data_IF_218092447010
#
_entry.id   IF_218092447010
#
_cell.length_a   1.000
_cell.length_b   1.000
_cell.length_c   1.000
_cell.angle_alpha   90.00
_cell.angle_beta   90.00
_cell.angle_gamma   90.00
#
_symmetry.space_group_name_H-M   'P 1'
#
loop_
_entity.id
_entity.type
_entity.pdbx_description
1 polymer ?
#
# COMPACT_ATOMS: atom_id res chain seq x y z
N UNK A 1 -3.82 17.22 8.38
CA UNK A 1 -3.35 16.35 7.95
C UNK A 1 -4.70 15.60 8.05
N UNK A 2 -5.52 15.11 6.75
CA UNK A 2 -7.05 14.13 6.74
C UNK A 2 -6.18 13.17 5.43
N UNK A 3 -6.18 11.79 5.98
CA UNK A 3 -6.06 10.80 5.36
C UNK A 3 -6.82 9.92 5.42
N UNK A 4 -7.04 9.42 4.30
CA UNK A 4 -8.27 8.39 3.96
C UNK A 4 -8.05 6.89 4.29
N UNK A 5 -8.40 6.44 4.43
CA UNK A 5 -8.38 4.63 4.66
C UNK A 5 -9.62 4.32 3.65
N UNK A 6 -9.07 3.55 2.57
CA UNK A 6 -10.64 3.18 1.50
C UNK A 6 -11.29 2.18 2.09
N UNK A 7 -12.17 2.01 2.96
CA UNK A 7 -13.06 1.42 3.65
C UNK A 7 -14.28 0.31 2.81
N UNK A 8 -13.76 -0.37 1.88
CA UNK A 8 -14.68 -0.99 0.93
C UNK A 8 -14.80 -2.66 1.28
N UNK A 9 -13.84 -3.06 1.82
CA UNK A 9 -13.23 -4.42 2.35
C UNK A 9 -12.08 -4.53 2.96
N UNK A 10 -11.40 -5.08 4.17
CA UNK A 10 -10.27 -5.56 4.13
C UNK A 10 -10.04 -4.58 5.75
N UNK A 11 -8.22 -4.54 6.09
CA UNK A 11 -7.98 -4.22 7.23
C UNK A 11 -7.65 -3.14 7.51
N UNK A 12 -8.97 -2.20 7.05
CA UNK A 12 -8.85 -0.58 7.20
C UNK A 12 -9.01 0.04 8.62
N UNK A 13 -9.27 -0.26 9.62
CA UNK A 13 -9.44 -0.45 10.81
C UNK A 13 -7.69 -0.44 11.55
N UNK A 14 -6.93 -0.75 11.28
CA UNK A 14 -6.15 -1.24 12.15
C UNK A 14 -4.78 0.09 11.63
N UNK A 15 -5.40 0.27 10.35
CA UNK A 15 -4.81 1.42 9.62
C UNK A 15 -5.29 2.67 10.00
N UNK A 16 -5.97 2.73 10.41
CA UNK A 16 -6.82 4.18 10.86
C UNK A 16 -6.32 4.14 12.50
N UNK A 17 -6.06 2.97 13.10
CA UNK A 17 -5.63 3.41 14.44
C UNK A 17 -4.29 3.87 14.57
N UNK A 18 -3.53 3.23 13.38
CA UNK A 18 -2.07 3.70 13.42
C UNK A 18 -1.89 5.20 13.44
N UNK A 19 -2.92 6.07 12.69
CA UNK A 19 -3.00 6.85 11.91
C UNK A 19 -3.71 8.08 13.19
N UNK A 20 -4.70 7.46 13.83
CA UNK A 20 -5.27 8.46 14.87
C UNK A 20 -3.91 8.05 16.00
N UNK A 21 -3.26 7.57 16.20
CA UNK A 21 -1.89 7.17 17.39
C UNK A 21 -0.40 8.53 16.91
N UNK A 22 -0.57 8.33 15.38
CA UNK A 22 0.10 9.50 15.19
C UNK A 22 -0.38 11.24 15.26
N UNK A 23 -1.34 11.21 15.92
CA UNK A 23 -2.23 12.44 15.88
C UNK A 23 -2.74 12.82 14.03
N UNK A 24 -3.21 11.94 13.67
CA UNK A 24 -3.54 12.36 11.91
C UNK A 24 -5.03 12.02 11.90
N UNK A 25 -6.07 12.85 11.30
CA UNK A 25 -6.98 12.45 10.67
C UNK A 25 -7.21 11.34 9.95
N UNK A 26 -7.46 10.26 10.63
CA UNK A 26 -8.06 9.20 9.72
C UNK A 26 -9.61 9.45 9.10
N UNK A 27 -9.71 8.94 8.11
CA UNK A 27 -11.35 9.08 7.27
C UNK A 27 -11.08 7.59 6.61
N UNK A 28 -12.32 6.87 7.16
CA UNK A 28 -13.09 5.71 6.10
C UNK A 28 -13.20 6.34 4.87
N UNK A 29 -12.99 5.77 3.69
CA UNK A 29 -13.54 6.38 2.30
C UNK A 29 -14.24 5.44 1.76
N UNK A 30 -15.78 5.52 1.71
CA UNK A 30 -16.10 4.19 0.73
C UNK A 30 -17.10 4.72 -0.48
N UNK A 31 -17.10 5.60 -0.34
CA UNK A 31 -17.46 7.33 -1.66
C UNK A 31 -17.32 7.54 -2.80
N UNK A 32 -16.65 8.31 -3.68
CA UNK A 32 -15.87 8.73 -4.01
C UNK A 32 -16.29 10.96 -3.59
N UNK A 33 -17.16 11.18 -3.15
CA UNK A 33 -17.38 12.46 -2.47
C UNK A 33 -16.33 12.63 -1.17
N UNK A 34 -15.78 11.16 -0.88
CA UNK A 34 -15.15 11.43 0.37
C UNK A 34 -13.24 11.68 -0.08
N UNK A 35 -13.23 11.24 -1.10
CA UNK A 35 -11.63 11.63 -1.39
C UNK A 35 -11.57 13.25 -1.21
N UNK A 36 -12.07 14.25 -1.29
CA UNK A 36 -12.58 15.35 -1.50
C UNK A 36 -11.40 15.81 0.32
N UNK A 37 -10.94 17.42 0.06
CA UNK A 37 -10.14 17.36 1.13
C UNK A 37 -9.03 16.54 1.66
N UNK A 38 -8.65 15.47 1.06
CA UNK A 38 -7.72 14.39 1.44
C UNK A 38 -6.27 15.02 1.42
N UNK A 39 -5.34 15.01 2.33
CA UNK A 39 -3.95 14.95 1.62
C UNK A 39 -3.50 13.53 1.20
N UNK A 40 -3.90 12.52 1.22
CA UNK A 40 -3.38 10.86 0.98
C UNK A 40 -4.27 10.04 0.90
N UNK A 41 -4.26 8.88 0.58
CA UNK A 41 -4.93 7.73 0.95
C UNK A 41 -3.98 6.28 0.89
N UNK A 42 -4.57 5.77 1.90
CA UNK A 42 -3.89 4.13 2.19
C UNK A 42 -5.47 3.45 1.44
N UNK A 43 -5.15 2.15 0.94
CA UNK A 43 -5.61 0.89 0.26
C UNK A 43 -5.22 0.07 0.60
N UNK A 44 -6.09 -0.51 1.75
CA UNK A 44 -5.53 -1.63 2.81
C UNK A 44 -5.14 -3.32 2.35
N UNK A 45 -4.63 -3.87 3.01
CA UNK A 45 -4.66 -5.54 2.91
C UNK A 45 -5.95 -5.57 2.87
N UNK A 46 -6.08 -7.10 2.58
CA UNK A 46 -7.57 -7.21 2.28
C UNK A 46 -8.06 -8.57 0.92
N UNK A 47 -8.91 -8.87 -0.17
CA UNK A 47 -9.04 -9.86 -1.01
C UNK A 47 -9.27 -8.25 -2.19
N UNK A 48 -7.87 -8.44 -2.77
CA UNK A 48 -7.78 -7.11 -4.34
C UNK A 48 -9.25 -7.39 -5.09
N UNK A 49 -9.76 -8.59 -5.56
CA UNK A 49 -10.83 -8.59 -6.52
C UNK A 49 -11.87 -8.57 -5.63
N UNK A 50 -12.43 -8.46 -4.50
CA UNK A 50 -13.61 -8.04 -4.07
C UNK A 50 -13.61 -6.23 -3.94
N UNK A 51 -12.09 -5.73 -3.20
CA UNK A 51 -12.36 -4.52 -3.08
C UNK A 51 -11.91 -3.63 -4.34
N UNK A 52 -11.47 -4.13 -5.84
CA UNK A 52 -11.70 -3.82 -7.07
C UNK A 52 -12.99 -4.18 -7.84
N UNK A 53 -13.91 -4.92 -7.40
CA UNK A 53 -14.99 -4.81 -7.53
C UNK A 53 -15.78 -4.02 -6.81
N UNK A 54 -15.68 -3.60 -5.87
CA UNK A 54 -16.48 -3.18 -4.90
C UNK A 54 -16.19 -1.46 -5.40
N UNK A 55 -14.81 -0.99 -5.95
CA UNK A 55 -14.46 0.49 -6.16
C UNK A 55 -15.25 0.39 -7.91
N UNK A 56 -15.30 -0.49 -8.59
CA UNK A 56 -16.17 -0.28 -9.71
C UNK A 56 -17.79 -0.21 -9.46
N UNK A 57 -17.94 -0.97 -8.59
CA UNK A 57 -19.60 -0.85 -8.43
C UNK A 57 -20.26 0.18 -7.60
N UNK A 58 -19.20 1.16 -7.05
CA UNK A 58 -19.27 2.54 -6.21
C UNK A 58 -18.58 3.58 -7.01
N UNK A 59 -18.06 3.17 -8.39
CA UNK A 59 -17.84 4.30 -9.51
C UNK A 59 -16.72 5.21 -8.67
N UNK A 60 -15.66 4.63 -8.10
CA UNK A 60 -14.36 5.11 -7.18
C UNK A 60 -13.24 4.57 -8.16
N UNK A 61 -12.87 3.62 -9.16
CA UNK A 61 -11.85 3.82 -10.11
C UNK A 61 -11.41 4.97 -10.56
N UNK A 62 -12.48 5.76 -11.39
CA UNK A 62 -11.79 7.20 -12.20
C UNK A 62 -11.15 7.83 -10.97
N UNK A 63 -12.59 8.33 -9.77
CA UNK A 63 -11.83 9.37 -8.73
C UNK A 63 -10.42 8.89 -7.93
N UNK A 64 -10.16 7.42 -8.03
CA UNK A 64 -9.03 6.92 -7.50
C UNK A 64 -7.66 7.53 -8.47
N UNK A 65 -7.98 6.92 -9.77
CA UNK A 65 -6.96 7.49 -10.76
C UNK A 65 -6.74 9.38 -10.78
N UNK A 66 -7.84 9.75 -10.67
CA UNK A 66 -7.71 11.36 -10.76
C UNK A 66 -6.84 11.76 -9.27
N UNK A 67 -7.28 10.81 -7.77
CA UNK A 67 -6.68 11.10 -7.00
C UNK A 67 -5.28 11.09 -7.09
N UNK A 68 -4.89 9.93 -7.11
CA UNK A 68 -3.36 9.30 -7.70
C UNK A 68 -2.49 10.25 -8.19
N UNK A 69 -3.03 10.85 -9.19
CA UNK A 69 -1.99 11.88 -10.49
C UNK A 69 -2.22 13.06 -9.77
N UNK A 70 -2.58 13.51 -8.36
CA UNK A 70 -2.22 14.35 -7.97
C UNK A 70 -1.70 14.56 -6.43
N UNK A 71 -2.18 13.69 -6.20
CA UNK A 71 -2.18 12.96 -3.81
C UNK A 71 -0.93 11.68 -3.94
N UNK A 72 -0.70 11.32 -2.22
CA UNK A 72 -0.33 10.23 -2.55
C UNK A 72 -1.47 9.29 -1.92
N UNK A 73 -0.60 7.97 -2.90
CA UNK A 73 -1.65 6.96 -2.16
C UNK A 73 -0.68 5.34 -2.03
N UNK A 74 -0.60 4.85 -0.87
CA UNK A 74 -0.14 3.77 -0.35
C UNK A 74 -1.11 2.55 -0.51
N UNK A 75 -0.73 1.62 -0.82
CA UNK A 75 -1.18 0.54 -1.36
C UNK A 75 -0.40 -0.95 -0.09
N UNK A 76 -1.12 -1.57 0.43
CA UNK A 76 -0.66 -2.25 1.55
C UNK A 76 -1.32 -3.98 1.02
N UNK A 77 -0.17 -4.82 0.92
CA UNK A 77 -0.96 -6.48 0.33
C UNK A 77 -1.66 -6.11 -1.18
N UNK A 78 -3.36 -6.45 -0.70
CA UNK A 78 -4.20 -6.17 -1.79
C UNK A 78 -4.43 -4.70 -2.38
N UNK A 79 -3.71 -3.65 -1.69
CA UNK A 79 -3.75 -2.39 -2.23
C UNK A 79 -2.80 -2.52 -2.92
N UNK A 80 -1.33 -2.82 -2.74
CA UNK A 80 -0.50 -2.54 -4.02
C UNK A 80 -0.87 -3.70 -4.91
N UNK A 81 -1.38 -4.91 -5.11
CA UNK A 81 -2.36 -5.15 -6.35
C UNK A 81 -2.73 -4.61 -6.81
N UNK A 82 -3.95 -3.83 -6.02
CA UNK A 82 -5.01 -2.64 -6.80
C UNK A 82 -3.63 -1.51 -7.98
N UNK A 83 -3.01 -1.33 -6.84
CA UNK A 83 -2.31 -0.20 -7.72
C UNK A 83 -1.54 -0.71 -8.93
N UNK A 84 -1.10 -1.77 -9.19
CA UNK A 84 0.05 -2.17 -10.69
C UNK A 84 -0.58 -2.37 -11.97
N UNK A 85 -0.09 -1.88 -12.42
CA UNK A 85 -0.33 -2.04 -14.04
C UNK A 85 -0.74 -3.28 -14.79
N UNK A 86 -0.56 -4.48 -14.02
CA UNK A 86 -0.34 -5.73 -14.57
C UNK A 86 -0.63 -6.77 -13.56
N UNK A 87 -1.47 -7.72 -13.21
CA UNK A 87 -1.09 -9.01 -12.35
C UNK A 87 -1.45 -10.33 -12.71
N UNK A 88 -0.94 -10.39 -14.49
CA UNK A 88 -1.35 -11.14 -15.70
C UNK A 88 -2.70 -12.11 -15.20
N UNK A 89 -3.61 -11.43 -14.76
CA UNK A 89 -5.06 -11.66 -14.97
C UNK A 89 -6.24 -10.59 -14.62
N UNK A 90 -7.52 -11.56 -15.32
CA UNK A 90 -8.49 -9.90 -15.63
C UNK A 90 -8.70 -9.64 -14.42
N UNK A 91 -8.81 -8.96 -13.26
CA UNK A 91 -9.90 -8.12 -12.78
C UNK A 91 -9.59 -6.39 -12.84
N UNK A 92 -10.19 -6.21 -11.99
CA UNK A 92 -10.33 -4.18 -12.25
C UNK A 92 -9.10 -3.43 -11.00
N UNK A 93 -8.49 -3.13 -11.78
CA UNK A 93 -7.22 -2.11 -11.08
C UNK A 93 -7.14 -0.86 -11.45
N UNK A 94 -5.93 0.00 -10.75
CA UNK A 94 -5.86 1.68 -10.73
C UNK A 94 -5.36 2.00 -11.65
N UNK A 95 -4.30 0.76 -12.20
CA UNK A 95 -2.83 1.09 -13.35
C UNK A 95 -2.40 2.54 -13.02
N UNK A 96 -1.73 2.84 -11.58
CA UNK A 96 -1.23 4.02 -10.84
C UNK A 96 -0.13 3.79 -11.06
N UNK A 97 0.80 2.58 -11.10
CA UNK A 97 2.06 2.22 -10.85
C UNK A 97 2.73 1.06 -11.82
N UNK A 98 3.87 1.40 -12.42
CA UNK A 98 4.67 1.23 -13.04
C UNK A 98 5.58 0.15 -12.32
N UNK A 99 4.32 -0.95 -11.89
CA UNK A 99 5.10 -2.34 -11.45
C UNK A 99 3.87 -3.73 -12.04
N UNK A 100 4.35 -4.47 -11.95
CA UNK A 100 3.66 -5.83 -12.13
C UNK A 100 3.83 -7.10 -10.90
N UNK A 101 2.64 -7.48 -10.63
CA UNK A 101 2.12 -8.02 -9.23
C UNK A 101 1.57 -9.18 -9.23
N UNK A 102 2.64 -10.24 -8.72
CA UNK A 102 1.81 -11.62 -8.76
C UNK A 102 0.86 -11.55 -7.42
N UNK A 103 -0.21 -12.65 -7.41
CA UNK A 103 -0.81 -13.16 -6.27
C UNK A 103 -0.49 -14.08 -5.44
N UNK A 104 -0.38 -13.89 -4.42
CA UNK A 104 -0.17 -14.87 -3.43
C UNK A 104 1.42 -15.91 -4.13
N UNK A 105 2.16 -15.25 -4.33
CA UNK A 105 3.15 -15.51 -4.94
C UNK A 105 4.22 -16.48 -4.22
N UNK A 106 3.94 -16.44 -2.52
CA UNK A 106 5.11 -17.05 -1.74
C UNK A 106 4.51 -18.34 -0.98
N UNK A 107 3.59 -18.81 -1.72
CA UNK A 107 3.55 -20.16 -1.75
C UNK A 107 2.83 -21.04 -0.75
N UNK A 108 1.76 -22.23 -0.65
CA UNK A 108 0.31 -22.42 0.08
C UNK A 108 1.34 -22.45 1.56
N UNK A 109 2.32 -23.53 1.61
CA UNK A 109 3.24 -23.72 2.66
C UNK A 109 3.93 -22.89 3.69
N UNK A 110 3.94 -21.19 3.05
CA UNK A 110 4.15 -20.39 3.72
C UNK A 110 2.96 -18.95 3.63
N UNK A 111 2.35 -19.44 4.14
CA UNK A 111 1.17 -18.59 3.54
C UNK A 111 1.31 -16.92 4.60
N UNK A 112 2.03 -17.32 5.89
CA UNK A 112 2.79 -16.11 6.39
C UNK A 112 4.00 -16.34 7.05
N UNK A 113 4.66 -15.37 6.83
CA UNK A 113 6.12 -15.46 7.83
C UNK A 113 5.89 -14.05 7.68
N UNK A 114 7.57 -13.79 8.90
CA UNK A 114 7.87 -11.84 9.46
C UNK A 114 9.36 -12.30 9.06
N UNK A 115 9.66 -11.25 8.83
CA UNK A 115 11.43 -10.73 8.29
C UNK A 115 11.90 -9.37 8.98
N UNK A 116 12.91 -9.23 8.87
CA UNK A 116 13.35 -7.75 9.23
C UNK A 116 14.22 -7.96 7.79
N UNK A 117 13.82 -6.41 7.78
CA UNK A 117 14.38 -5.78 6.05
C UNK A 117 15.20 -4.13 6.67
N UNK A 118 16.19 -4.40 5.48
CA UNK A 118 16.75 -3.17 5.12
C UNK A 118 15.90 -2.48 4.44
N UNK A 119 15.62 -0.94 5.05
CA UNK A 119 14.98 -0.10 4.15
C UNK A 119 15.30 1.30 4.20
N UNK A 120 16.40 1.55 3.34
CA UNK A 120 17.25 2.79 3.67
C UNK A 120 16.22 3.88 2.89
N UNK A 121 15.17 3.98 3.12
CA UNK A 121 14.32 5.03 2.86
C UNK A 121 13.92 5.66 4.22
N UNK A 122 14.01 4.81 4.76
CA UNK A 122 13.05 5.11 6.44
C UNK A 122 14.19 5.97 7.05
N UNK A 123 15.89 5.98 6.62
CA UNK A 123 16.69 6.92 7.02
C UNK A 123 15.78 8.42 7.36
N UNK A 124 15.28 8.68 6.63
CA UNK A 124 14.41 10.14 6.31
C UNK A 124 13.41 10.54 7.63
N UNK A 125 13.06 9.35 8.17
CA UNK A 125 12.17 9.41 9.04
C UNK A 125 12.52 9.15 10.56
N UNK A 126 13.48 7.92 10.58
CA UNK A 126 14.56 8.12 11.84
C UNK A 126 15.55 7.59 11.24
N UNK A 127 16.73 8.26 11.74
CA UNK A 127 18.31 8.63 11.52
C UNK A 127 18.58 7.11 12.30
N UNK A 128 18.18 6.69 12.91
CA UNK A 128 18.76 4.81 13.30
C UNK A 128 18.57 3.89 12.28
N UNK A 129 17.71 3.72 11.72
CA UNK A 129 17.40 3.15 10.78
C UNK A 129 17.44 1.74 10.90
N UNK A 130 17.27 1.14 12.16
CA UNK A 130 17.03 -0.32 12.66
C UNK A 130 16.27 -1.19 11.34
N UNK A 131 16.45 -2.24 11.34
CA UNK A 131 15.95 -3.42 10.26
C UNK A 131 14.14 -2.82 10.69
N UNK A 132 13.62 -3.05 9.60
CA UNK A 132 11.87 -3.20 9.72
C UNK A 132 11.70 -4.65 9.75
N UNK A 133 10.79 -4.22 11.30
CA UNK A 133 10.55 -5.86 10.81
C UNK A 133 8.85 -5.85 10.35
N UNK A 134 8.87 -6.60 9.06
CA UNK A 134 7.74 -6.85 8.18
C UNK A 134 7.13 -7.98 8.71
N UNK A 135 5.54 -8.20 8.52
CA UNK A 135 5.21 -8.93 8.79
C UNK A 135 4.13 -9.62 7.16
N UNK A 136 4.13 -10.50 6.93
CA UNK A 136 3.61 -11.00 4.76
C UNK A 136 2.21 -12.07 5.43
N UNK A 137 1.59 -12.28 5.24
CA UNK A 137 -0.14 -12.46 5.13
C UNK A 137 -0.31 -12.46 3.58
N UNK A 138 -0.09 -14.12 3.46
CA UNK A 138 -0.38 -14.52 1.70
C UNK A 138 -0.35 -13.68 0.69
N UNK A 139 1.34 -12.83 1.10
CA UNK A 139 1.36 -11.63 0.65
C UNK A 139 1.57 -11.77 -0.88
N UNK A 140 1.35 -10.78 -1.59
CA UNK A 140 2.23 -10.59 -3.40
C UNK A 140 3.19 -10.17 -3.53
N UNK A 141 4.07 -10.52 -5.18
CA UNK A 141 5.09 -10.51 -5.42
C UNK A 141 4.88 -9.82 -6.34
N UNK A 142 5.81 -8.19 -5.69
CA UNK A 142 5.90 -7.65 -6.76
C UNK A 142 7.67 -8.08 -8.08
N UNK A 143 7.05 -8.51 -9.39
CA UNK A 143 7.55 -9.48 -10.09
C UNK A 143 8.68 -8.15 -11.10
N UNK A 144 8.03 -7.34 -11.26
CA UNK A 144 8.75 -6.36 -12.21
C UNK A 144 8.66 -4.50 -11.49
N UNK A 145 9.75 -4.10 -11.31
CA UNK A 145 9.51 -2.45 -11.67
C UNK A 145 9.96 -1.86 -12.66
N UNK A 146 9.34 -1.09 -13.38
CA UNK A 146 9.86 -0.26 -14.35
C UNK A 146 9.73 1.39 -14.26
N UNK A 147 9.91 1.86 -15.53
CA UNK A 147 9.66 2.97 -15.79
C UNK A 147 9.79 4.27 -15.04
N UNK A 148 9.07 4.65 -14.04
CA UNK A 148 9.89 5.80 -13.05
C UNK A 148 9.34 5.38 -11.83
N UNK A 149 9.22 4.47 -11.32
CA UNK A 149 8.89 3.22 -10.14
C UNK A 149 10.37 2.68 -9.68
N UNK A 150 10.50 3.05 -8.37
CA UNK A 150 12.19 2.59 -7.75
C UNK A 150 11.48 1.26 -6.56
N UNK A 151 12.60 0.34 -6.69
CA UNK A 151 12.45 -0.73 -5.65
C UNK A 151 13.20 0.08 -4.71
N UNK A 152 12.31 -0.07 -3.07
CA UNK A 152 12.96 0.70 -1.98
C UNK A 152 13.16 -0.21 -0.63
N UNK A 153 12.83 -1.76 -0.99
CA UNK A 153 13.20 -3.03 -0.06
C UNK A 153 12.95 -3.89 -1.09
N UNK A 154 13.78 -5.32 -0.73
CA UNK A 154 13.75 -6.65 -1.25
C UNK A 154 14.12 -7.53 -0.12
N UNK A 155 13.46 -8.69 -0.04
CA UNK A 155 14.28 -9.57 0.80
C UNK A 155 16.05 -10.26 0.37
N UNK A 156 16.22 -10.91 1.23
CA UNK A 156 17.54 -11.33 1.20
C UNK A 156 17.87 -12.08 -0.18
N UNK A 157 16.94 -12.80 -0.53
CA UNK A 157 16.75 -13.79 -2.03
C UNK A 157 16.49 -12.52 -2.93
N UNK A 158 16.42 -11.45 -3.28
CA UNK A 158 16.22 -10.71 -4.22
C UNK A 158 14.88 -10.48 -4.40
N UNK A 159 13.47 -11.04 -4.01
CA UNK A 159 12.48 -10.86 -4.34
C UNK A 159 11.94 -9.18 -3.79
N UNK A 160 11.02 -8.48 -4.31
CA UNK A 160 10.84 -7.10 -4.03
C UNK A 160 9.46 -6.86 -3.45
N UNK A 161 9.67 -6.37 -2.18
CA UNK A 161 8.54 -6.60 -1.24
C UNK A 161 8.40 -4.89 -0.81
N UNK A 162 8.45 -4.08 -1.62
CA UNK A 162 7.96 -2.58 -1.61
C UNK A 162 8.95 -1.84 -2.54
N UNK A 163 7.65 -0.81 -3.25
CA UNK A 163 8.38 -0.31 -4.38
C UNK A 163 7.84 1.37 -4.32
N UNK A 164 7.71 2.21 -5.36
CA UNK A 164 7.99 3.70 -4.84
C UNK A 164 7.70 4.43 -6.05
N UNK A 165 6.69 5.32 -6.42
CA UNK A 165 6.70 5.96 -7.84
C UNK A 165 6.34 7.14 -7.55
N UNK A 166 7.17 8.45 -7.40
CA UNK A 166 6.74 9.70 -7.04
C UNK A 166 6.06 9.79 -5.40
N UNK A 167 4.77 9.90 -5.21
CA UNK A 167 3.82 10.00 -4.23
C UNK A 167 3.27 8.69 -4.27
N UNK A 168 3.62 7.63 -4.62
CA UNK A 168 2.92 6.62 -4.97
C UNK A 168 3.33 5.39 -4.26
N UNK A 169 3.02 4.80 -2.99
CA UNK A 169 4.28 3.52 -2.60
C UNK A 169 3.03 2.34 -2.72
N UNK A 170 4.06 1.20 -2.73
CA UNK A 170 3.24 -0.12 -2.47
C UNK A 170 3.84 -1.18 -1.90
N UNK A 171 3.71 -1.41 -0.75
CA UNK A 171 4.22 -2.63 -0.19
C UNK A 171 3.22 -3.96 0.19
N UNK A 172 4.06 -5.27 0.13
CA UNK A 172 3.79 -6.59 -0.12
C UNK A 172 3.02 -6.77 1.31
N UNK A 173 3.70 -6.24 2.71
CA UNK A 173 3.17 -6.84 3.80
C UNK A 173 2.48 -5.57 4.69
N UNK A 174 2.44 -6.21 6.16
CA UNK A 174 1.42 -5.56 6.65
C UNK A 174 1.91 -4.86 7.79
N UNK A 175 2.28 -3.20 7.63
CA UNK A 175 2.99 -2.66 8.53
C UNK A 175 1.85 -2.29 10.05
N UNK A 176 0.79 -2.24 9.27
CA UNK A 176 -0.72 -1.73 10.48
C UNK A 176 -0.70 -3.11 11.83
N UNK A 177 -0.02 -4.34 11.15
CA UNK A 177 -0.12 -5.03 12.14
C UNK A 177 1.44 -5.43 13.34
N UNK A 178 2.35 -4.02 12.88
CA UNK A 178 3.31 -3.98 13.85
C UNK A 178 3.10 -2.88 14.72
N UNK A 179 4.35 -2.42 15.68
CA UNK A 179 4.45 -1.70 16.49
C UNK A 179 4.87 -0.83 16.08
N UNK A 180 6.08 -0.64 14.59
CA UNK A 180 6.46 0.19 14.27
C UNK A 180 6.19 1.05 12.96
N UNK A 181 5.76 2.16 13.68
CA UNK A 181 5.14 3.45 12.25
C UNK A 181 6.10 3.60 11.72
N UNK A 182 7.10 3.61 11.24
CA UNK A 182 8.14 3.77 10.14
C UNK A 182 7.46 4.47 9.13
N UNK A 183 6.81 3.07 8.37
CA UNK A 183 6.26 3.33 6.83
C UNK A 183 4.76 4.37 6.89
N UNK A 184 4.17 4.20 7.81
CA UNK A 184 3.23 5.44 8.10
C UNK A 184 3.93 6.80 8.11
N UNK A 185 4.96 7.12 8.80
CA UNK A 185 5.26 8.18 8.87
C UNK A 185 6.10 8.77 7.91
N UNK A 186 6.26 7.60 6.92
CA UNK A 186 7.11 7.78 6.09
C UNK A 186 6.23 8.14 4.91
N UNK A 187 5.00 7.45 4.32
CA UNK A 187 3.90 7.90 4.14
C UNK A 187 2.99 9.18 4.27
N UNK A 188 3.20 9.32 5.55
CA UNK A 188 2.61 11.00 5.59
C UNK A 188 4.25 12.20 5.21
N UNK A 189 4.97 11.88 5.44
CA UNK A 189 5.99 12.44 4.62
C UNK A 189 5.60 12.49 2.70
N UNK A 190 5.59 11.59 2.25
CA UNK A 190 4.92 11.77 0.74
C UNK A 190 3.38 12.44 0.54
N UNK A 191 2.82 12.70 1.84
CA UNK A 191 1.48 13.45 1.57
C UNK A 191 1.61 14.61 1.98
N UNK A 192 2.41 15.44 2.05
CA UNK A 192 3.01 16.96 2.47
C UNK A 192 2.97 17.73 0.83
#
# INVERSE_FOLDING_TARGET
MKIGVLALQGDFAEHCSVLRKLGVQAVEVRLPQQLEELDGLIIPGGESTTIGKLAESYRLIEPLRQFGSQKAIWGTCAGAILMSKDIHRQQPLLHLMDIIVARNAFGRQVDSFEVDLDVPVLKQIDPLNQPYHAVFIRAPLIEEVSGNAQVIATLSDGRIVAAQQGRLLATSFHPELTSDDRFHRYFLHLAR
#
